data_IF_419208694724
#
_entry.id   IF_419208694724
#
_cell.length_a   1.000
_cell.length_b   1.000
_cell.length_c   1.000
_cell.angle_alpha   90.00
_cell.angle_beta   90.00
_cell.angle_gamma   90.00
#
_symmetry.space_group_name_H-M   'P 1'
#
loop_
_entity.id
_entity.type
_entity.pdbx_description
1 polymer ?
#
# COMPACT_ATOMS: atom_id res chain seq x y z
N UNK A 1 -20.28 -7.90 -9.05
CA UNK A 1 -20.76 -6.98 -8.23
C UNK A 1 -21.50 -6.14 -8.75
N UNK A 2 -21.91 -5.08 -7.56
CA UNK A 2 -23.28 -4.01 -8.33
C UNK A 2 -24.67 -4.73 -8.21
N UNK A 3 -24.77 -5.77 -8.31
CA UNK A 3 -26.01 -7.14 -8.73
C UNK A 3 -26.99 -6.60 -7.47
N UNK A 4 -28.36 -6.46 -7.51
CA UNK A 4 -29.48 -6.29 -6.59
C UNK A 4 -29.95 -7.73 -6.21
N UNK A 5 -29.92 -7.86 -4.75
CA UNK A 5 -30.47 -9.19 -4.64
C UNK A 5 -31.33 -8.88 -3.40
N UNK A 6 -32.12 -9.72 -3.55
CA UNK A 6 -33.12 -9.91 -1.97
C UNK A 6 -32.93 -11.24 -1.65
N UNK A 7 -32.11 -11.47 -0.19
CA UNK A 7 -31.73 -12.26 0.31
C UNK A 7 -32.40 -11.86 1.69
N UNK A 8 -32.52 -13.47 2.57
CA UNK A 8 -33.21 -13.71 3.66
C UNK A 8 -31.61 -14.41 4.15
N UNK A 9 -31.04 -13.42 5.24
CA UNK A 9 -30.14 -13.85 6.27
C UNK A 9 -30.49 -14.09 7.11
N UNK A 10 -29.57 -15.40 8.03
CA UNK A 10 -29.24 -15.68 9.30
C UNK A 10 -28.52 -15.19 9.59
N UNK A 11 -28.19 -14.16 10.45
CA UNK A 11 -27.06 -13.43 10.72
C UNK A 11 -26.74 -13.58 12.42
N UNK A 12 -25.90 -13.16 13.04
CA UNK A 12 -24.93 -13.24 13.95
C UNK A 12 -24.06 -12.65 14.48
N UNK A 13 -23.92 -11.59 15.90
CA UNK A 13 -22.19 -10.62 16.14
C UNK A 13 -21.25 -11.75 16.04
N UNK A 14 -20.00 -11.26 15.47
CA UNK A 14 -19.23 -12.20 15.36
C UNK A 14 -18.36 -11.97 16.69
N UNK A 15 -18.14 -13.22 16.86
CA UNK A 15 -17.36 -13.26 18.09
C UNK A 15 -15.89 -13.90 18.15
N UNK A 16 -15.09 -13.69 18.96
CA UNK A 16 -13.33 -14.35 18.74
C UNK A 16 -13.54 -14.65 19.68
N UNK A 17 -12.65 -15.63 19.60
CA UNK A 17 -12.03 -16.48 20.84
C UNK A 17 -10.49 -15.99 21.25
N UNK A 18 -10.40 -15.53 22.10
CA UNK A 18 -9.10 -14.57 22.77
C UNK A 18 -8.45 -15.80 23.33
N UNK A 19 -7.52 -16.37 22.54
CA UNK A 19 -6.55 -16.95 22.71
C UNK A 19 -4.94 -15.98 22.71
N UNK A 20 -4.37 -16.32 23.63
CA UNK A 20 -2.70 -15.16 23.07
C UNK A 20 -1.91 -15.65 22.50
N UNK A 21 -1.68 -14.89 21.53
CA UNK A 21 -1.19 -14.61 20.12
C UNK A 21 -2.27 -14.70 19.39
N UNK A 22 -3.47 -14.93 19.54
CA UNK A 22 -4.85 -15.70 18.49
C UNK A 22 -5.31 -14.72 17.68
N UNK A 23 -5.35 -14.87 16.73
CA UNK A 23 -6.31 -13.31 15.89
C UNK A 23 -7.67 -13.09 16.44
N UNK A 24 -7.84 -12.00 16.84
CA UNK A 24 -9.15 -11.47 17.24
C UNK A 24 -10.07 -10.87 16.06
N UNK A 25 -10.84 -11.78 15.17
CA UNK A 25 -11.90 -11.69 15.00
C UNK A 25 -13.11 -10.74 15.12
N UNK A 26 -13.22 -10.39 16.50
CA UNK A 26 -14.31 -9.46 16.77
C UNK A 26 -13.88 -8.19 16.35
N UNK A 27 -12.43 -7.67 17.39
CA UNK A 27 -12.14 -6.26 16.49
C UNK A 27 -11.44 -5.99 15.22
N UNK A 28 -11.29 -7.10 14.73
CA UNK A 28 -11.36 -7.19 12.54
C UNK A 28 -12.04 -6.98 12.31
N UNK A 29 -13.27 -7.84 12.88
CA UNK A 29 -14.86 -7.13 12.30
C UNK A 29 -15.38 -5.78 12.33
N UNK A 30 -15.39 -5.28 14.04
CA UNK A 30 -15.51 -4.09 14.14
C UNK A 30 -14.88 -2.83 13.84
N UNK A 31 -13.62 -3.29 13.16
CA UNK A 31 -12.22 -2.30 12.54
C UNK A 31 -13.07 -2.14 10.65
N UNK A 32 -13.88 -3.38 10.61
CA UNK A 32 -14.11 -3.45 8.83
C UNK A 32 -15.71 -2.63 8.86
N UNK A 33 -16.59 -2.36 10.10
CA UNK A 33 -17.45 -2.21 10.15
C UNK A 33 -18.85 -2.94 9.43
N UNK A 34 -18.16 -4.79 9.87
CA UNK A 34 -18.70 -5.86 9.91
C UNK A 34 -18.91 -6.56 10.98
N UNK A 35 -20.08 -6.18 12.26
CA UNK A 35 -19.81 -6.67 13.54
C UNK A 35 -20.85 -8.06 13.49
N UNK A 36 -21.63 -8.15 11.99
CA UNK A 36 -22.46 -9.22 11.93
C UNK A 36 -22.35 -10.13 10.86
N UNK A 37 -21.61 -11.76 11.24
CA UNK A 37 -21.62 -12.81 9.98
C UNK A 37 -22.73 -13.72 9.64
N UNK A 38 -23.07 -14.32 9.16
CA UNK A 38 -24.04 -15.04 8.56
C UNK A 38 -24.32 -15.35 7.49
N UNK A 39 -25.39 -16.99 6.84
CA UNK A 39 -25.61 -17.54 5.93
C UNK A 39 -26.56 -17.52 5.25
N UNK A 40 -26.33 -17.10 4.42
CA UNK A 40 -27.68 -17.11 3.06
C UNK A 40 -28.43 -18.01 3.26
N UNK A 41 -30.26 -17.64 3.37
CA UNK A 41 -30.62 -18.90 3.44
C UNK A 41 -31.84 -18.74 2.20
N UNK A 42 -32.10 -17.81 1.69
CA UNK A 42 -32.97 -17.83 0.30
C UNK A 42 -31.73 -16.42 -0.32
N UNK A 43 -31.74 -16.82 -1.87
CA UNK A 43 -31.47 -15.18 -2.59
C UNK A 43 -32.18 -15.16 -4.10
N UNK A 44 -32.92 -13.86 -4.42
CA UNK A 44 -33.56 -13.78 -5.11
C UNK A 44 -32.62 -12.89 -6.14
N UNK A 45 -32.31 -12.62 -7.57
CA UNK A 45 -32.03 -11.26 -7.90
C UNK A 45 -32.92 -10.64 -8.53
N UNK A 46 -32.94 -9.40 -8.04
CA UNK A 46 -33.58 -8.08 -8.50
C UNK A 46 -33.25 -7.55 -9.79
N UNK A 47 -32.09 -7.27 -9.90
CA UNK A 47 -31.17 -6.65 -10.95
C UNK A 47 -29.99 -7.14 -11.14
N UNK A 48 -30.14 -8.21 -12.19
CA UNK A 48 -29.14 -8.90 -12.64
C UNK A 48 -27.53 -7.76 -13.14
N UNK A 49 -27.61 -6.52 -13.79
CA UNK A 49 -26.80 -5.67 -14.37
C UNK A 49 -25.51 -5.60 -13.31
N UNK A 50 -24.13 -5.72 -13.63
CA UNK A 50 -23.16 -5.71 -13.34
C UNK A 50 -22.44 -4.00 -13.27
N UNK A 51 -22.15 -3.59 -12.03
CA UNK A 51 -21.15 -2.23 -12.26
C UNK A 51 -20.85 -2.21 -12.99
N UNK A 52 -19.76 -1.06 -12.85
CA UNK A 52 -18.88 -0.69 -14.40
C UNK A 52 -17.67 -1.22 -13.57
N UNK A 53 -17.18 -1.30 -12.25
CA UNK A 53 -16.23 -1.99 -11.73
C UNK A 53 -16.11 -3.70 -12.48
N UNK A 54 -17.14 -4.19 -11.91
CA UNK A 54 -17.27 -5.54 -12.49
C UNK A 54 -17.42 -6.05 -14.16
N UNK A 55 -17.94 -5.20 -14.32
CA UNK A 55 -17.71 -5.20 -16.26
C UNK A 55 -16.35 -4.90 -16.66
N UNK A 56 -15.47 -3.88 -15.92
CA UNK A 56 -13.66 -3.58 -15.94
C UNK A 56 -12.82 -4.11 -15.94
N UNK A 57 -13.85 -5.14 -14.48
CA UNK A 57 -12.70 -6.53 -14.01
C UNK A 57 -12.86 -7.94 -15.01
N UNK A 58 -13.75 -8.08 -15.09
CA UNK A 58 -14.32 -9.05 -16.41
C UNK A 58 -13.80 -8.82 -17.50
N UNK A 59 -13.85 -7.87 -18.29
CA UNK A 59 -13.24 -7.32 -19.49
C UNK A 59 -11.46 -7.74 -19.10
N UNK A 60 -10.89 -6.94 -18.25
CA UNK A 60 -9.41 -7.40 -17.85
C UNK A 60 -8.58 -8.70 -17.38
N UNK A 61 -9.60 -9.22 -16.98
CA UNK A 61 -9.48 -10.59 -16.28
C UNK A 61 -9.38 -11.77 -17.71
N UNK A 62 -10.48 -11.47 -19.04
CA UNK A 62 -10.91 -12.23 -20.28
C UNK A 62 -9.06 -11.76 -21.06
N UNK A 63 -9.01 -10.54 -20.71
CA UNK A 63 -7.58 -10.25 -21.41
C UNK A 63 -6.36 -10.49 -20.99
N UNK A 64 -6.15 -10.78 -19.54
CA UNK A 64 -5.51 -11.33 -18.74
C UNK A 64 -4.72 -13.08 -18.63
N UNK A 65 -6.18 -13.65 -19.73
CA UNK A 65 -6.07 -15.17 -19.34
C UNK A 65 -4.93 -16.27 -19.80
N UNK A 66 -4.15 -15.64 -20.70
CA UNK A 66 -2.36 -16.00 -21.32
C UNK A 66 -1.82 -15.42 -20.57
N UNK A 67 -1.95 -14.66 -19.34
CA UNK A 67 -0.43 -14.54 -18.66
C UNK A 67 -0.49 -15.27 -17.46
N UNK A 68 0.28 -15.75 -17.33
CA UNK A 68 0.94 -16.83 -16.38
C UNK A 68 0.91 -15.95 -14.95
N UNK A 69 0.93 -14.77 -14.68
CA UNK A 69 1.12 -13.86 -13.43
C UNK A 69 -0.56 -13.14 -13.19
N UNK A 70 -1.41 -13.36 -14.08
CA UNK A 70 -3.17 -12.79 -14.21
C UNK A 70 -3.13 -12.30 -13.05
N UNK A 71 -3.15 -13.19 -12.07
CA UNK A 71 -3.53 -13.20 -10.77
C UNK A 71 -2.98 -12.09 -9.61
N UNK A 72 -1.50 -12.18 -10.32
CA UNK A 72 -0.98 -10.83 -9.45
C UNK A 72 -1.01 -9.76 -9.94
N UNK A 73 -1.27 -9.77 -11.38
CA UNK A 73 -1.58 -8.66 -11.95
C UNK A 73 -3.13 -7.56 -11.67
N UNK A 74 -4.37 -8.64 -11.67
CA UNK A 74 -5.31 -8.17 -10.85
C UNK A 74 -5.19 -8.21 -9.46
N UNK A 75 -4.67 -8.37 -8.87
CA UNK A 75 -3.93 -8.61 -7.45
C UNK A 75 -3.68 -7.36 -7.11
N UNK A 76 -2.84 -6.17 -7.95
CA UNK A 76 -1.88 -5.38 -7.96
C UNK A 76 -3.01 -4.21 -8.50
N UNK A 77 -3.50 -4.07 -9.75
CA UNK A 77 -4.26 -3.34 -10.35
C UNK A 77 -5.88 -3.22 -9.52
N UNK A 78 -6.04 -3.95 -9.64
CA UNK A 78 -7.79 -4.50 -9.06
C UNK A 78 -8.14 -4.35 -7.70
N UNK A 79 -7.04 -4.99 -6.96
CA UNK A 79 -7.39 -5.82 -5.41
C UNK A 79 -8.06 -6.98 -5.53
N UNK A 80 -8.06 -7.66 -6.66
CA UNK A 80 -8.66 -8.86 -6.52
C UNK A 80 -7.55 -9.94 -5.77
N UNK A 81 -7.80 -10.51 -4.85
CA UNK A 81 -6.59 -11.55 -4.42
C UNK A 81 -7.32 -12.80 -4.26
N UNK A 82 -8.67 -13.28 -4.50
CA UNK A 82 -8.94 -14.73 -4.39
C UNK A 82 -8.38 -15.72 -5.55
N UNK A 83 -8.66 -14.95 -6.55
CA UNK A 83 -7.37 -15.73 -7.86
C UNK A 83 -6.16 -16.15 -7.04
N UNK A 84 -5.56 -15.58 -6.02
CA UNK A 84 -4.32 -16.16 -5.95
C UNK A 84 -3.89 -17.59 -5.12
N UNK A 85 -2.86 -18.29 -6.42
CA UNK A 85 -2.32 -19.18 -5.74
C UNK A 85 -1.92 -19.46 -4.41
N UNK A 86 -1.87 -20.01 -3.24
CA UNK A 86 -1.95 -20.53 -1.72
C UNK A 86 -0.10 -20.14 -1.90
N UNK A 87 0.50 -21.19 -2.45
CA UNK A 87 2.06 -21.25 -2.79
C UNK A 87 2.35 -19.67 -3.26
N UNK A 88 1.83 -18.92 -3.80
CA UNK A 88 2.33 -17.13 -3.84
C UNK A 88 2.12 -16.62 -2.22
N UNK A 89 0.60 -16.63 -2.15
CA UNK A 89 0.84 -16.48 -0.92
C UNK A 89 1.57 -16.78 0.36
N UNK A 90 2.11 -17.87 0.61
CA UNK A 90 2.80 -18.50 1.53
C UNK A 90 4.28 -17.89 1.20
N UNK A 91 4.90 -18.04 -0.08
CA UNK A 91 6.22 -17.59 -0.36
C UNK A 91 6.48 -15.89 -0.03
N UNK A 92 5.24 -15.21 -0.53
CA UNK A 92 5.28 -13.80 0.34
C UNK A 92 5.06 -13.76 1.90
N UNK A 93 4.69 -14.38 2.19
CA UNK A 93 4.45 -14.85 3.95
C UNK A 93 5.81 -14.68 4.35
N UNK A 94 6.96 -15.69 4.26
CA UNK A 94 8.12 -16.15 4.31
C UNK A 94 9.00 -15.43 3.88
N UNK A 95 9.06 -14.24 2.46
CA UNK A 95 9.79 -13.17 2.49
C UNK A 95 9.39 -11.95 3.47
N UNK A 96 8.24 -12.10 4.00
CA UNK A 96 7.64 -10.68 4.23
C UNK A 96 7.38 -9.52 3.11
N UNK A 97 7.22 -10.29 2.02
CA UNK A 97 6.38 -9.11 0.66
C UNK A 97 5.06 -9.39 0.44
N UNK A 98 4.02 -9.73 2.03
CA UNK A 98 2.42 -9.72 1.76
C UNK A 98 2.02 -8.63 1.70
N UNK A 99 2.45 -7.63 2.37
CA UNK A 99 1.74 -6.04 2.47
C UNK A 99 2.15 -5.43 0.97
N UNK A 100 2.99 -6.01 -0.32
CA UNK A 100 2.90 -5.30 -1.64
C UNK A 100 1.70 -5.87 -2.43
N UNK A 101 1.03 -7.15 -2.01
CA UNK A 101 0.02 -7.24 -2.79
C UNK A 101 -1.52 -6.97 -2.26
N UNK A 102 -0.96 -6.06 -1.07
CA UNK A 102 -2.42 -5.18 -0.67
C UNK A 102 -2.16 -3.91 -1.56
N UNK A 103 -3.00 -3.36 -2.10
CA UNK A 103 -3.71 -2.05 -2.39
C UNK A 103 -2.87 -0.99 -2.06
N UNK A 104 -1.92 -0.45 -1.64
CA UNK A 104 -0.96 0.40 -0.53
C UNK A 104 -1.05 1.54 -0.56
N UNK A 105 -0.65 2.76 0.12
CA UNK A 105 -0.36 4.29 0.18
C UNK A 105 -0.20 4.14 -1.54
N UNK A 106 1.12 3.59 -1.31
CA UNK A 106 1.98 3.92 -2.07
C UNK A 106 1.25 4.10 -3.84
N UNK A 107 0.93 2.84 -3.98
CA UNK A 107 0.16 2.25 -5.62
C UNK A 107 -1.36 3.55 -5.04
N UNK A 108 -1.52 4.06 -4.61
CA UNK A 108 -2.89 5.10 -4.40
C UNK A 108 -1.76 6.33 -5.14
N UNK A 109 -0.46 6.51 -4.29
CA UNK A 109 0.39 7.54 -4.83
C UNK A 109 0.90 8.04 -5.94
N UNK A 110 1.18 6.84 -6.38
CA UNK A 110 1.49 6.42 -7.69
C UNK A 110 0.60 6.48 -8.92
N UNK A 111 -0.85 6.14 -8.59
CA UNK A 111 -1.82 6.25 -9.74
C UNK A 111 -1.95 8.29 -9.65
N UNK A 112 -2.34 8.65 -8.49
CA UNK A 112 -2.48 10.10 -8.11
C UNK A 112 -1.08 11.09 -9.15
N UNK A 113 -0.05 10.11 -8.97
CA UNK A 113 1.53 11.07 -9.74
C UNK A 113 1.36 10.84 -11.05
N UNK A 114 0.62 9.68 -11.90
CA UNK A 114 0.67 9.77 -13.19
C UNK A 114 -0.28 10.15 -13.58
N UNK A 115 -1.38 10.65 -13.09
CA UNK A 115 -2.66 11.54 -13.58
C UNK A 115 -2.06 12.79 -13.82
N UNK A 116 -0.82 12.87 -12.58
CA UNK A 116 -0.76 15.01 -12.14
C UNK A 116 0.75 14.61 -13.69
N UNK A 117 1.47 13.75 -13.84
CA UNK A 117 2.04 13.83 -15.13
C UNK A 117 1.82 13.56 -16.40
N UNK A 118 0.51 13.12 -16.37
CA UNK A 118 -0.83 13.23 -17.85
C UNK A 118 -0.70 14.44 -18.19
N UNK A 119 -1.59 14.75 -17.41
CA UNK A 119 -2.12 16.34 -17.10
C UNK A 119 -1.08 17.35 -17.36
N UNK A 120 0.37 17.28 -16.28
CA UNK A 120 1.58 18.33 -16.78
C UNK A 120 1.63 18.13 -18.77
N UNK A 121 2.11 16.97 -18.85
CA UNK A 121 2.63 16.88 -19.89
C UNK A 121 1.23 17.50 -20.82
N UNK A 122 -0.03 17.43 -21.07
CA UNK A 122 -1.07 17.30 -21.61
C UNK A 122 -0.65 19.57 -21.75
N UNK A 123 -0.40 20.08 -20.35
CA UNK A 123 -0.37 21.24 -20.30
C UNK A 123 1.44 22.35 -21.22
N UNK A 124 1.69 21.32 -21.46
CA UNK A 124 3.41 21.96 -22.62
C UNK A 124 2.36 21.82 -23.34
N UNK A 125 1.16 21.33 -24.27
CA UNK A 125 0.37 21.72 -25.64
C UNK A 125 -0.55 22.98 -25.45
N UNK A 126 -0.82 23.09 -24.20
CA UNK A 126 -1.93 23.74 -24.14
C UNK A 126 -1.47 25.42 -23.84
N UNK A 127 -2.78 26.45 -23.91
CA UNK A 127 -1.74 27.82 -23.70
C UNK A 127 -1.56 28.44 -22.51
N UNK A 128 -0.58 28.99 -22.45
CA UNK A 128 -0.13 29.85 -21.15
C UNK A 128 -1.03 30.02 -19.91
N UNK A 129 -2.30 30.88 -20.28
CA UNK A 129 -3.47 30.77 -19.23
C UNK A 129 -3.79 29.48 -18.31
N UNK A 130 -3.05 27.90 -19.07
CA UNK A 130 -3.98 27.37 -18.01
C UNK A 130 -2.70 26.17 -17.62
N UNK A 131 -1.36 27.04 -18.03
CA UNK A 131 -0.24 26.35 -17.33
C UNK A 131 -0.65 27.01 -15.57
N UNK A 132 -0.10 25.93 -14.78
CA UNK A 132 -0.41 26.30 -13.80
C UNK A 132 -0.10 24.63 -12.45
N UNK A 133 0.40 25.33 -11.20
CA UNK A 133 0.71 24.14 -10.37
C UNK A 133 -0.77 22.97 -9.62
N UNK A 134 -1.59 24.15 -9.98
CA UNK A 134 -3.10 23.46 -8.96
C UNK A 134 -3.41 22.45 -9.43
N UNK A 135 -3.89 22.72 -11.10
CA UNK A 135 -4.96 21.71 -11.60
C UNK A 135 -4.36 20.19 -11.88
N UNK A 136 -2.70 20.43 -12.09
CA UNK A 136 -2.30 18.75 -12.43
C UNK A 136 -2.11 18.42 -10.57
N UNK A 137 -2.15 18.81 -9.47
CA UNK A 137 -2.63 18.41 -8.00
C UNK A 137 -3.71 17.88 -8.07
N UNK A 138 -5.03 18.75 -8.13
CA UNK A 138 -6.70 18.31 -8.03
C UNK A 138 -6.66 17.31 -8.79
N UNK A 139 -6.49 17.69 -10.24
CA UNK A 139 -6.50 15.89 -10.91
C UNK A 139 -5.29 14.75 -10.37
N UNK A 140 -4.57 14.93 -9.88
CA UNK A 140 -3.85 13.68 -8.92
C UNK A 140 -5.18 12.60 -8.02
N UNK A 141 -5.53 13.99 -7.37
CA UNK A 141 -5.92 14.00 -6.49
C UNK A 141 -7.55 12.59 -6.58
N UNK A 142 -8.29 13.66 -7.80
CA UNK A 142 -9.46 12.96 -8.44
C UNK A 142 -8.70 11.60 -9.19
N UNK A 143 -7.53 11.64 -9.47
CA UNK A 143 -7.13 9.91 -9.89
C UNK A 143 -7.06 9.22 -9.12
N UNK A 144 -6.31 9.63 -7.86
CA UNK A 144 -6.50 8.85 -6.62
C UNK A 144 -7.73 8.15 -6.27
N UNK A 145 -8.61 9.03 -5.95
CA UNK A 145 -9.83 8.94 -5.65
C UNK A 145 -10.68 8.15 -7.14
N UNK A 146 -10.30 7.89 -8.02
CA UNK A 146 -11.26 7.60 -9.05
C UNK A 146 -10.53 5.56 -9.05
N UNK A 147 -9.13 5.41 -8.72
CA UNK A 147 -8.47 4.67 -8.23
C UNK A 147 -8.91 3.80 -7.29
N UNK A 148 -9.05 4.31 -5.97
CA UNK A 148 -9.26 3.74 -4.59
C UNK A 148 -10.42 3.14 -4.85
N UNK A 149 -11.68 3.69 -5.70
CA UNK A 149 -13.39 3.49 -6.26
C UNK A 149 -13.07 2.44 -7.11
N UNK A 150 -11.85 2.22 -8.35
CA UNK A 150 -11.98 1.17 -8.89
C UNK A 150 -11.03 -0.29 -8.11
N UNK A 151 -10.61 -0.24 -7.57
CA UNK A 151 -9.65 -1.14 -6.27
C UNK A 151 -11.04 -1.72 -5.19
N UNK A 152 -12.29 -0.71 -5.00
CA UNK A 152 -13.70 -0.92 -4.25
C UNK A 152 -13.36 -0.35 -2.80
N UNK A 153 -12.66 0.55 -2.45
CA UNK A 153 -12.46 1.38 -1.72
C UNK A 153 -12.10 0.72 -0.17
N UNK A 154 -10.92 -0.17 -0.31
CA UNK A 154 -10.41 -0.61 0.83
C UNK A 154 -9.79 0.52 1.56
N UNK A 155 -10.01 -0.26 2.80
CA UNK A 155 -9.74 1.24 4.21
C UNK A 155 -8.33 1.74 3.91
N UNK A 156 -7.41 1.15 3.26
CA UNK A 156 -5.55 1.39 3.39
C UNK A 156 -5.90 2.48 2.35
N UNK A 157 -6.54 2.33 1.17
CA UNK A 157 -6.81 3.40 0.30
C UNK A 157 -7.55 4.67 0.47
N UNK A 158 -8.85 4.38 0.98
CA UNK A 158 -9.55 5.29 1.79
C UNK A 158 -8.24 6.09 2.50
N UNK A 159 -7.86 5.75 3.48
CA UNK A 159 -6.67 6.68 4.07
C UNK A 159 -5.88 7.38 3.65
N UNK A 160 -5.29 6.52 2.51
CA UNK A 160 -4.51 7.88 1.87
C UNK A 160 -5.02 8.52 1.02
N UNK A 161 -6.23 8.38 0.15
CA UNK A 161 -6.89 9.65 -0.63
C UNK A 161 -7.27 10.70 0.21
N UNK A 162 -7.57 10.07 1.94
CA UNK A 162 -8.09 11.67 2.71
C UNK A 162 -6.72 12.31 3.14
N UNK A 163 -5.61 11.13 3.04
CA UNK A 163 -4.28 11.57 3.66
C UNK A 163 -3.44 12.97 2.37
N UNK A 164 -3.56 12.38 1.19
CA UNK A 164 -4.05 13.05 -0.58
C UNK A 164 -4.26 14.71 0.07
N UNK A 165 -5.96 14.20 0.35
CA UNK A 165 -6.77 15.34 0.27
C UNK A 165 -6.20 16.05 1.28
N UNK A 166 -6.12 15.96 2.36
CA UNK A 166 -5.47 17.01 3.14
C UNK A 166 -3.96 17.43 2.99
N UNK A 167 -2.94 16.85 2.81
CA UNK A 167 -2.17 17.49 1.75
C UNK A 167 -2.42 17.89 0.96
N UNK A 168 -3.01 18.42 -0.26
CA UNK A 168 -3.84 18.91 -0.82
C UNK A 168 -4.01 20.20 -0.38
N UNK A 169 -4.95 20.41 0.23
CA UNK A 169 -5.17 21.28 1.34
C UNK A 169 -4.29 22.27 1.90
N UNK A 170 -3.54 21.61 2.49
CA UNK A 170 -2.61 21.79 3.31
C UNK A 170 -1.64 22.97 2.17
N UNK A 171 -1.43 22.12 0.97
CA UNK A 171 -0.41 22.95 0.27
C UNK A 171 -0.93 24.57 -0.60
N UNK A 172 -2.56 24.26 -0.79
CA UNK A 172 -3.30 24.94 -1.62
C UNK A 172 -3.45 26.15 -0.23
N UNK A 173 -3.57 26.26 1.20
CA UNK A 173 -3.23 27.17 1.94
C UNK A 173 -2.17 28.24 1.71
N UNK A 174 -0.91 27.49 1.53
CA UNK A 174 0.05 28.57 1.33
C UNK A 174 0.86 28.55 2.32
N UNK A 175 0.71 27.67 3.49
CA UNK A 175 1.55 27.90 4.89
C UNK A 175 2.34 26.92 4.27
N UNK A 176 3.62 27.25 5.55
CA UNK A 176 4.82 25.97 5.47
C UNK A 176 4.44 25.01 6.83
N UNK A 177 4.13 24.08 6.48
CA UNK A 177 3.82 22.83 7.25
C UNK A 177 5.15 21.93 7.45
N UNK A 178 5.10 21.12 8.86
CA UNK A 178 6.44 20.63 9.06
C UNK A 178 6.33 19.33 8.91
N UNK A 179 6.68 18.24 8.46
CA UNK A 179 6.52 16.85 8.16
C UNK A 179 5.49 16.24 9.35
N UNK A 180 5.81 16.48 10.27
CA UNK A 180 5.20 16.14 11.62
C UNK A 180 4.01 16.59 11.52
N UNK A 181 3.71 18.00 11.69
CA UNK A 181 2.50 18.74 11.30
C UNK A 181 1.19 18.12 10.48
N UNK A 182 2.05 17.79 9.48
CA UNK A 182 1.33 17.01 8.33
C UNK A 182 0.74 15.87 8.44
N UNK A 183 1.56 14.76 8.88
CA UNK A 183 1.01 13.24 9.77
C UNK A 183 0.26 13.65 10.72
N UNK A 184 0.13 14.42 11.52
CA UNK A 184 -1.08 14.22 12.55
C UNK A 184 -1.96 15.11 11.81
N UNK A 185 -2.32 15.84 11.25
CA UNK A 185 -3.28 16.61 10.76
C UNK A 185 -4.06 15.27 10.12
N UNK A 186 -3.36 14.21 9.01
CA UNK A 186 -3.51 13.47 8.04
C UNK A 186 -4.11 12.27 9.42
N UNK A 187 -3.72 12.28 10.10
CA UNK A 187 -3.84 11.26 11.23
C UNK A 187 -5.70 11.63 11.93
N UNK A 188 -5.47 12.61 12.68
CA UNK A 188 -6.27 13.03 13.27
C UNK A 188 -8.03 13.40 12.19
N UNK A 189 -7.66 14.19 10.70
CA UNK A 189 -8.92 13.90 9.74
C UNK A 189 -8.97 12.16 9.29
N UNK A 190 -7.77 11.01 9.71
CA UNK A 190 -8.37 9.88 9.64
C UNK A 190 -9.32 9.05 10.65
N UNK A 191 -9.19 9.67 11.87
CA UNK A 191 -9.76 8.97 12.82
C UNK A 191 -11.06 9.83 13.31
N UNK A 192 -11.07 11.41 12.41
CA UNK A 192 -12.16 12.04 12.80
C UNK A 192 -13.26 11.21 11.87
N UNK A 193 -12.94 10.65 10.34
CA UNK A 193 -13.66 9.92 9.37
C UNK A 193 -14.10 8.91 10.14
N UNK A 194 -13.27 8.38 10.52
CA UNK A 194 -13.40 6.78 10.70
C UNK A 194 -12.82 6.61 12.28
N UNK A 195 -13.62 6.48 13.34
CA UNK A 195 -12.99 6.72 14.78
C UNK A 195 -12.58 4.98 15.16
N UNK A 196 -13.73 4.04 14.37
CA UNK A 196 -13.47 2.73 14.41
C UNK A 196 -11.76 2.24 14.35
N UNK A 197 -11.13 3.35 13.01
CA UNK A 197 -9.97 2.67 12.27
C UNK A 197 -9.22 2.28 13.66
N UNK A 198 -9.31 3.25 14.79
CA UNK A 198 -8.35 2.99 16.02
C UNK A 198 -8.27 1.29 16.31
N UNK A 199 -9.17 0.79 15.94
CA UNK A 199 -9.23 -0.87 16.24
C UNK A 199 -8.10 -1.93 14.97
N UNK A 200 -7.98 -1.38 14.09
CA UNK A 200 -7.16 -1.46 12.51
C UNK A 200 -5.71 -1.50 12.99
N UNK A 201 -5.02 -2.61 12.98
CA UNK A 201 -3.26 -2.88 13.12
C UNK A 201 -3.25 -2.28 11.69
N UNK A 202 -3.49 -2.15 10.75
CA UNK A 202 -3.56 -1.69 8.87
C UNK A 202 -3.23 -0.14 9.67
N UNK A 203 -3.60 0.41 10.38
CA UNK A 203 -3.87 1.97 10.76
C UNK A 203 -2.20 2.41 11.46
N UNK A 204 -2.44 1.16 12.41
CA UNK A 204 -1.04 1.65 13.25
C UNK A 204 0.61 0.96 12.87
N UNK A 205 0.28 0.35 11.98
CA UNK A 205 1.16 -0.16 11.08
C UNK A 205 1.57 0.99 10.17
N UNK A 206 0.58 1.73 9.56
CA UNK A 206 0.79 2.87 8.10
C UNK A 206 1.39 4.28 8.81
N UNK A 207 0.77 4.30 9.92
CA UNK A 207 0.62 5.55 11.04
C UNK A 207 2.54 5.39 11.51
N UNK A 208 2.69 4.44 11.69
CA UNK A 208 3.94 3.90 12.54
C UNK A 208 5.49 4.31 11.83
N UNK A 209 5.23 3.46 10.17
CA UNK A 209 5.85 3.57 9.48
C UNK A 209 6.13 4.81 8.74
N UNK A 210 5.51 5.88 8.46
CA UNK A 210 5.58 7.24 7.96
C UNK A 210 6.23 7.92 9.30
N UNK A 211 5.61 7.47 10.41
CA UNK A 211 6.32 8.32 11.65
C UNK A 211 7.39 8.12 11.19
N UNK A 212 7.85 6.88 11.74
CA UNK A 212 9.30 6.19 11.37
C UNK A 212 10.00 6.86 10.41
N UNK A 213 9.97 6.99 9.30
CA UNK A 213 10.37 7.44 8.23
C UNK A 213 10.53 8.97 8.70
N UNK A 214 9.96 9.53 9.07
CA UNK A 214 10.34 10.56 9.41
C UNK A 214 11.31 11.03 10.45
N UNK A 215 11.08 10.50 11.41
CA UNK A 215 12.19 10.39 12.34
C UNK A 215 13.06 9.59 11.95
N UNK A 216 13.48 8.86 11.46
CA UNK A 216 15.17 7.97 11.01
C UNK A 216 15.45 8.88 9.54
N UNK A 217 14.77 10.08 8.73
CA UNK A 217 15.35 10.67 7.58
C UNK A 217 15.65 12.20 8.64
N UNK A 218 15.38 12.20 9.67
CA UNK A 218 15.75 13.48 10.36
C UNK A 218 16.62 13.37 11.41
N UNK A 219 16.62 12.10 11.92
CA UNK A 219 18.32 11.75 12.92
C UNK A 219 19.07 11.26 12.61
N UNK A 220 19.16 10.54 11.40
CA UNK A 220 19.86 9.73 10.73
C UNK A 220 19.45 10.31 9.46
N UNK A 221 20.45 11.27 9.22
CA UNK A 221 20.38 11.87 7.79
C UNK A 221 21.01 10.63 6.62
N UNK A 222 20.91 10.54 5.12
CA UNK A 222 21.65 10.15 4.54
C UNK A 222 23.39 10.52 4.44
N UNK A 223 24.46 9.66 4.87
CA UNK A 223 25.84 10.20 4.66
C UNK A 223 26.01 11.19 3.35
N UNK A 224 26.10 12.71 3.30
CA UNK A 224 26.91 13.28 2.40
C UNK A 224 27.87 12.85 1.88
N UNK A 225 28.08 11.87 0.75
CA UNK A 225 29.20 10.62 0.58
C UNK A 225 29.17 11.71 -1.29
N UNK A 226 30.36 12.01 -1.67
CA UNK A 226 30.35 12.22 -3.26
C UNK A 226 30.24 10.73 -4.06
N UNK A 227 29.02 10.00 -3.61
CA UNK A 227 28.95 8.60 -4.50
C UNK A 227 27.93 8.86 -5.83
N UNK A 228 28.73 8.03 -6.24
CA UNK A 228 28.04 8.61 -7.86
C UNK A 228 26.84 7.42 -7.88
N UNK A 229 26.07 8.13 -9.53
CA UNK A 229 25.28 7.45 -9.34
C UNK A 229 25.41 5.80 -10.19
N UNK A 230 25.40 4.27 -9.90
CA UNK A 230 23.82 4.37 -8.66
C UNK A 230 24.89 4.37 -7.85
N UNK A 231 25.47 3.66 -6.92
CA UNK A 231 25.60 3.55 -5.62
C UNK A 231 24.73 4.57 -4.61
N UNK A 232 24.72 5.95 -5.21
CA UNK A 232 24.03 6.67 -4.11
C UNK A 232 22.49 6.23 -4.36
N UNK A 233 21.64 5.57 -4.93
CA UNK A 233 19.79 5.09 -5.22
C UNK A 233 20.50 4.29 -4.39
N UNK A 234 21.53 2.95 -4.35
CA UNK A 234 21.44 1.89 -4.00
C UNK A 234 21.34 2.05 -1.91
N UNK A 235 22.37 3.05 -1.66
CA UNK A 235 22.70 3.27 -0.33
C UNK A 235 21.64 3.85 0.36
N UNK A 236 20.66 4.90 -0.60
CA UNK A 236 19.61 5.30 -0.17
C UNK A 236 18.28 4.35 -0.20
N UNK A 237 18.12 3.12 -0.88
CA UNK A 237 17.18 2.14 -0.76
C UNK A 237 17.46 1.43 0.66
N UNK A 238 19.06 0.94 0.41
CA UNK A 238 19.39 0.36 1.76
C UNK A 238 18.78 1.11 3.12
N UNK A 239 19.42 2.10 3.39
CA UNK A 239 19.31 2.98 4.24
C UNK A 239 17.55 3.09 4.41
N UNK A 240 16.56 3.32 3.64
CA UNK A 240 15.52 3.22 4.03
C UNK A 240 14.96 2.10 4.16
N UNK A 241 15.70 1.10 3.51
CA UNK A 241 14.84 -0.18 3.74
C UNK A 241 15.50 -0.85 5.58
N UNK A 242 17.03 -0.32 5.77
CA UNK A 242 17.43 -0.51 7.70
C UNK A 242 16.03 0.07 8.53
N UNK A 243 16.09 1.78 7.77
CA UNK A 243 15.02 2.25 9.03
C UNK A 243 13.75 1.49 8.86
N UNK A 244 13.41 1.30 7.99
CA UNK A 244 11.68 0.52 8.00
C UNK A 244 11.99 -0.68 9.04
N UNK A 245 12.72 -1.36 7.98
CA UNK A 245 12.77 -2.76 9.29
C UNK A 245 12.76 -2.53 10.31
N UNK A 246 13.98 -1.78 10.78
CA UNK A 246 14.55 -1.36 12.54
C UNK A 246 12.99 -1.14 13.41
N UNK A 247 12.74 0.04 12.77
CA UNK A 247 11.74 0.82 13.22
C UNK A 247 10.52 -0.23 13.78
N UNK A 248 10.03 -0.60 12.54
CA UNK A 248 8.98 -1.51 12.70
C UNK A 248 8.88 -2.72 13.38
N UNK A 249 10.09 -3.27 13.27
CA UNK A 249 10.52 -4.03 14.39
C UNK A 249 9.46 -4.68 15.56
N UNK A 250 9.30 -3.71 16.60
CA UNK A 250 8.77 -3.45 17.72
C UNK A 250 7.34 -4.41 17.57
N UNK A 251 6.68 -3.08 16.71
CA UNK A 251 5.04 -3.28 16.11
C UNK A 251 5.04 -5.04 15.30
N UNK A 252 5.81 -5.30 14.60
CA UNK A 252 5.57 -5.91 13.82
C UNK A 252 5.87 -7.37 14.62
N UNK A 253 6.71 -7.62 16.02
CA UNK A 253 6.34 -8.78 16.71
C UNK A 253 5.31 -8.50 17.29
N UNK A 254 4.64 -7.27 18.01
CA UNK A 254 3.56 -7.32 19.06
C UNK A 254 2.03 -7.37 18.00
N UNK A 255 2.52 -7.18 16.96
CA UNK A 255 1.18 -7.46 15.62
C UNK A 255 1.31 -9.09 15.35
N UNK A 256 2.20 -9.64 14.89
CA UNK A 256 2.33 -10.94 13.76
C UNK A 256 2.94 -11.99 14.77
N UNK A 257 3.58 -11.62 16.05
CA UNK A 257 4.15 -12.56 16.91
C UNK A 257 5.57 -13.59 15.86
N UNK A 258 5.91 -12.84 14.84
CA UNK A 258 6.93 -13.03 14.16
C UNK A 258 7.46 -12.04 13.25
N UNK A 259 8.86 -12.73 13.19
CA UNK A 259 9.37 -11.65 11.56
C UNK A 259 10.18 -12.60 10.77
N UNK A 260 10.12 -12.16 9.04
CA UNK A 260 11.66 -12.57 8.70
C UNK A 260 12.68 -11.83 7.87
N UNK A 261 13.05 -12.88 8.50
CA UNK A 261 15.07 -12.23 8.43
C UNK A 261 15.50 -12.34 6.42
N UNK A 262 14.21 -13.14 5.90
CA UNK A 262 14.78 -12.49 4.53
C UNK A 262 14.41 -11.03 3.88
N UNK A 263 13.25 -10.84 4.45
CA UNK A 263 12.39 -9.58 4.33
C UNK A 263 13.21 -8.52 3.83
N UNK A 264 14.35 -8.07 4.84
CA UNK A 264 14.87 -6.91 4.11
C UNK A 264 15.79 -7.17 2.64
N UNK A 265 16.39 -8.19 2.68
CA UNK A 265 16.90 -8.73 1.04
C UNK A 265 15.29 -8.77 -0.18
N UNK A 266 14.42 -9.40 0.42
CA UNK A 266 13.23 -9.86 -0.31
C UNK A 266 12.55 -8.10 -0.86
N UNK A 267 12.59 -7.38 -0.09
CA UNK A 267 11.95 -6.11 0.13
C UNK A 267 12.88 -5.07 -0.88
N UNK A 268 14.25 -5.22 -0.58
CA UNK A 268 15.34 -4.65 -1.48
C UNK A 268 15.19 -4.91 -2.78
N UNK A 269 14.80 -6.09 -3.40
CA UNK A 269 14.51 -6.39 -4.51
C UNK A 269 12.95 -6.13 -5.27
N UNK A 270 11.87 -6.19 -3.92
CA UNK A 270 10.39 -6.94 -4.35
C UNK A 270 9.90 -5.15 -4.13
N UNK A 271 10.71 -4.30 -3.81
CA UNK A 271 9.93 -3.06 -3.74
C UNK A 271 10.33 -1.94 -5.03
N UNK A 272 11.32 -2.04 -5.57
CA UNK A 272 11.62 -1.26 -6.35
C UNK A 272 10.69 -1.74 -7.82
N UNK A 273 10.94 -2.98 -8.14
CA UNK A 273 10.48 -4.25 -9.15
C UNK A 273 8.95 -3.69 -9.39
N UNK A 274 8.61 -3.99 -7.84
CA UNK A 274 6.65 -3.34 -8.07
C UNK A 274 6.59 -2.25 -8.07
N UNK A 275 6.99 -1.28 -7.71
CA UNK A 275 6.81 -0.11 -7.37
C UNK A 275 7.38 1.02 -8.19
N UNK A 276 8.28 0.76 -9.08
CA UNK A 276 8.68 1.37 -9.87
C UNK A 276 8.34 0.99 -11.62
N UNK A 277 8.13 -0.43 -11.62
CA UNK A 277 7.94 -0.91 -12.97
C UNK A 277 6.78 -1.59 -12.78
N UNK A 278 5.93 -2.77 -12.44
CA UNK A 278 4.67 -3.66 -12.30
C UNK A 278 3.52 -2.62 -12.03
N UNK A 279 3.68 -1.59 -11.16
CA UNK A 279 2.43 -1.10 -10.37
C UNK A 279 2.40 -0.06 -11.91
N UNK A 280 3.33 0.74 -12.21
CA UNK A 280 3.03 1.88 -13.21
C UNK A 280 2.90 1.02 -14.76
N UNK A 281 3.12 0.07 -15.22
CA UNK A 281 3.02 -0.83 -15.80
C UNK A 281 1.69 -1.29 -16.06
N UNK A 282 1.58 -1.98 -14.98
CA UNK A 282 -0.23 -2.44 -14.39
C UNK A 282 -1.26 -1.12 -15.07
N UNK A 283 -1.05 0.13 -14.09
CA UNK A 283 -1.75 1.15 -14.03
C UNK A 283 -1.68 1.81 -15.17
N UNK A 284 -0.34 1.69 -16.41
CA UNK A 284 -0.85 2.52 -17.62
C UNK A 284 -1.25 1.47 -18.67
N UNK A 285 -1.38 -0.01 -18.57
CA UNK A 285 -1.60 -0.93 -19.27
C UNK A 285 -3.55 -0.98 -18.92
N UNK A 286 -4.08 -0.93 -18.03
CA UNK A 286 -5.57 -0.12 -17.46
C UNK A 286 -6.49 0.78 -17.83
N UNK A 287 -5.16 2.06 -18.36
CA UNK A 287 -5.77 3.28 -18.93
C UNK A 287 -5.50 2.85 -20.17
N UNK A 288 -4.80 2.16 -20.96
CA UNK A 288 -4.45 1.87 -22.40
C UNK A 288 -6.22 0.94 -22.64
N UNK A 289 -6.55 0.04 -21.86
CA UNK A 289 -7.12 -0.83 -22.05
C UNK A 289 -8.71 0.05 -22.25
N UNK A 290 -9.25 1.01 -21.59
CA UNK A 290 -10.14 1.76 -21.83
C UNK A 290 -10.38 2.50 -23.52
N UNK A 291 -9.22 2.94 -24.39
CA UNK A 291 -9.82 3.21 -25.12
C UNK A 291 -7.84 3.75 -26.04
N UNK A 292 -7.65 2.73 -25.74
CA UNK A 292 -5.80 2.77 -26.52
C UNK A 292 -5.89 1.62 -27.52
N UNK A 293 -4.86 1.58 -28.28
CA UNK A 293 -4.37 0.28 -29.52
C UNK A 293 -4.54 -0.87 -28.43
N UNK A 294 -4.67 -1.80 -28.98
CA UNK A 294 -4.47 -3.25 -28.99
C UNK A 294 -2.61 -3.31 -28.40
N UNK A 295 -2.12 -3.45 -29.38
CA UNK A 295 -0.62 -3.26 -29.59
C UNK A 295 0.27 -2.89 -28.27
N UNK A 296 0.04 -2.00 -28.24
CA UNK A 296 0.55 -1.27 -26.79
C UNK A 296 -0.02 -1.57 -25.61
N UNK A 297 -1.11 -2.01 -25.31
CA UNK A 297 -1.73 -2.45 -24.14
C UNK A 297 -1.23 -4.14 -24.14
N UNK A 298 -1.13 -4.76 -24.78
CA UNK A 298 -0.15 -6.31 -25.10
C UNK A 298 1.22 -5.94 -24.71
N UNK A 299 1.56 -5.11 -24.89
CA UNK A 299 3.18 -4.84 -24.66
C UNK A 299 3.21 -4.44 -23.88
N UNK A 300 2.55 -3.43 -22.49
CA UNK A 300 2.31 -3.12 -21.46
C UNK A 300 2.23 -4.05 -20.56
N UNK A 301 0.96 -5.19 -21.08
CA UNK A 301 0.46 -6.47 -20.00
C UNK A 301 2.02 -7.33 -19.86
N UNK A 302 2.68 -7.50 -21.10
CA UNK A 302 3.78 -8.24 -21.44
C UNK A 302 5.30 -7.47 -20.66
N UNK A 303 5.27 -6.79 -20.68
CA UNK A 303 6.33 -5.97 -19.77
C UNK A 303 6.30 -6.00 -18.05
N UNK A 304 5.11 -6.03 -17.65
CA UNK A 304 4.09 -6.18 -16.20
C UNK A 304 4.94 -7.58 -16.00
N UNK A 305 4.38 -8.95 -17.14
CA UNK A 305 4.20 -10.15 -16.58
C UNK A 305 6.18 -10.27 -16.57
N UNK A 306 6.68 -10.16 -17.26
CA UNK A 306 8.05 -10.21 -17.01
C UNK A 306 8.78 -10.07 -16.38
N UNK A 307 8.53 -8.31 -15.48
CA UNK A 307 8.53 -7.75 -13.99
C UNK A 307 8.61 -8.32 -13.26
N UNK A 308 7.19 -9.39 -13.42
CA UNK A 308 6.46 -10.20 -11.96
C UNK A 308 7.22 -11.44 -12.14
N UNK A 309 7.76 -11.99 -13.33
CA UNK A 309 8.24 -13.07 -13.48
C UNK A 309 9.57 -13.41 -12.95
N UNK A 310 10.46 -11.67 -13.11
CA UNK A 310 12.12 -12.12 -12.49
C UNK A 310 11.71 -11.86 -11.01
N UNK A 311 11.03 -10.84 -10.33
CA UNK A 311 10.47 -11.12 -8.95
C UNK A 311 10.18 -12.07 -8.32
N UNK A 312 9.27 -12.77 -8.52
CA UNK A 312 8.90 -14.42 -8.13
C UNK A 312 10.09 -15.69 -7.92
N UNK A 313 10.94 -15.38 -9.46
CA UNK A 313 12.33 -15.93 -9.60
C UNK A 313 13.26 -15.55 -9.07
N UNK A 314 13.47 -14.58 -8.08
CA UNK A 314 13.97 -13.89 -7.00
C UNK A 314 13.82 -14.38 -5.68
N UNK A 315 12.71 -14.37 -5.49
CA UNK A 315 11.54 -14.47 -4.05
C UNK A 315 12.28 -15.96 -4.36
N UNK A 316 11.90 -16.72 -4.76
CA UNK A 316 11.91 -18.66 -4.72
C UNK A 316 13.15 -18.48 -4.44
N UNK A 317 14.48 -18.31 -4.55
CA UNK A 317 15.87 -18.46 -4.28
C UNK A 317 16.00 -17.93 -2.53
N UNK A 318 15.36 -16.94 -2.21
CA UNK A 318 15.52 -16.94 -0.83
C UNK A 318 15.46 -18.11 0.37
N UNK A 319 15.85 -18.37 0.97
CA UNK A 319 15.50 -19.41 2.17
C UNK A 319 14.13 -18.56 3.02
N UNK A 320 13.39 -19.71 3.19
CA UNK A 320 12.65 -19.54 4.36
C UNK A 320 12.83 -18.98 5.47
N UNK A 321 12.71 -17.57 5.73
CA UNK A 321 12.87 -16.64 7.09
C UNK A 321 12.03 -16.26 8.18
N UNK A 322 10.92 -17.39 8.01
CA UNK A 322 9.58 -16.56 8.82
C UNK A 322 10.11 -17.27 10.29
N UNK A 323 10.58 -16.60 11.43
CA UNK A 323 10.76 -16.55 12.76
C UNK A 323 9.76 -16.62 13.78
N UNK A 324 8.95 -16.88 14.16
CA UNK A 324 8.24 -16.74 15.41
C UNK A 324 8.76 -16.50 16.88
N UNK A 325 8.67 -15.40 17.01
CA UNK A 325 9.47 -14.72 18.35
C UNK A 325 8.41 -14.46 19.22
N UNK A 326 8.52 -14.91 20.57
CA UNK A 326 8.02 -14.49 21.74
C UNK A 326 7.80 -13.24 21.95
N UNK A 327 7.00 -12.66 23.06
CA UNK A 327 6.46 -11.71 23.63
C UNK A 327 7.99 -10.79 24.23
N UNK A 328 8.96 -11.87 24.97
CA UNK A 328 10.07 -11.01 25.29
C UNK A 328 11.01 -10.64 24.93
N UNK A 329 10.87 -10.84 23.00
CA UNK A 329 11.81 -10.26 22.07
C UNK A 329 11.61 -8.65 21.93
N UNK A 330 10.02 -8.31 22.24
CA UNK A 330 10.04 -6.67 22.48
C UNK A 330 10.67 -5.97 22.82
N UNK A 331 11.44 -5.93 23.68
CA UNK A 331 12.35 -5.18 24.52
C UNK A 331 13.51 -5.02 23.74
N UNK A 332 13.94 -6.34 23.24
CA UNK A 332 15.43 -6.33 22.33
C UNK A 332 14.99 -5.47 21.00
N UNK A 333 13.93 -5.60 20.61
CA UNK A 333 13.61 -4.86 19.27
C UNK A 333 13.07 -3.55 19.27
N UNK A 334 13.36 -3.30 20.84
CA UNK A 334 13.01 -1.32 20.96
C UNK A 334 14.33 -0.96 20.77
N UNK A 335 15.43 -1.69 21.38
CA UNK A 335 16.69 -1.30 20.93
C UNK A 335 17.18 -0.20 20.13
N UNK A 336 16.99 -0.43 19.17
CA UNK A 336 17.33 0.40 17.98
C UNK A 336 16.97 2.03 17.96
N UNK A 337 15.60 2.18 18.36
CA UNK A 337 14.89 2.98 18.58
C UNK A 337 15.36 4.15 19.97
N UNK A 338 15.81 3.13 20.88
CA UNK A 338 16.30 3.92 22.17
C UNK A 338 17.95 4.09 22.06
N UNK A 339 18.79 3.79 20.85
CA UNK A 339 19.77 4.02 21.05
C UNK A 339 20.23 5.57 19.62
N UNK A 340 19.20 5.44 19.28
CA UNK A 340 18.54 6.25 18.11
C UNK A 340 18.78 7.54 18.62
N UNK A 341 17.71 7.60 19.87
CA UNK A 341 17.21 8.68 20.95
C UNK A 341 18.32 8.97 21.74
N UNK A 342 19.28 7.87 22.38
CA UNK A 342 19.96 8.54 23.24
C UNK A 342 21.29 8.86 22.58
N UNK A 343 21.63 8.58 21.14
CA UNK A 343 22.71 9.17 20.57
C UNK A 343 22.33 10.95 20.23
N UNK A 344 20.89 10.63 20.02
CA UNK A 344 20.75 12.21 19.13
C UNK A 344 20.85 13.47 20.42
N UNK A 345 20.12 12.51 21.81
CA UNK A 345 20.12 13.31 23.12
C UNK A 345 21.32 13.88 23.32
N UNK A 346 22.90 13.22 23.15
CA UNK A 346 23.88 13.18 23.56
C UNK A 346 24.12 14.39 22.27
N UNK A 347 24.13 14.19 21.21
CA UNK A 347 24.44 15.19 19.94
C UNK A 347 24.20 16.43 20.31
N UNK A 348 22.73 16.50 21.16
CA UNK A 348 22.21 17.43 21.17
C UNK A 348 22.39 18.57 22.52
N UNK A 349 23.25 17.89 23.47
CA UNK A 349 23.74 18.07 24.77
C UNK A 349 25.68 19.00 24.37
N UNK A 350 26.02 18.34 23.28
CA UNK A 350 27.23 18.90 23.11
C UNK A 350 27.36 19.83 21.44
N UNK A 351 25.83 20.20 20.80
CA UNK A 351 25.43 21.38 20.33
C UNK A 351 26.00 22.44 20.79
N UNK A 352 26.37 23.95 20.64
CA UNK A 352 26.87 25.12 21.33
C UNK A 352 25.72 25.94 21.26
#
# INVERSE_FOLDING_TARGET
AGQHWLMTLRLRPVHGQLNDGGFDSQRYALAQHRPLSGGIVAASALDARCSLRARYLTSLTRRLQTYPWRAVMLGLGMGERLSLPTEIKVLMQNTGTSHLMAISGLHIALAASLIMLLLRGVQYILPGRWIGWRLPLLAGLAGAVGYAWLTGMQPPALRTCLGLAVCCALRLSGQRWTACQVWLCCLGAILVADPLAVLSQSLWLSAFAVAGLIFWFQWLPLPAGRWRWPWKTIIALVHLQAGVTLLLLPLQLLLFHGVSLTSMAANLLAVPLVTLLAVPLILTAMLVHLSGPEIVESLLWLAADRVLAVLFWGLRRLPDGWLTLDARWLWISSLPWLLVMGWRFQSWRHSP
#
